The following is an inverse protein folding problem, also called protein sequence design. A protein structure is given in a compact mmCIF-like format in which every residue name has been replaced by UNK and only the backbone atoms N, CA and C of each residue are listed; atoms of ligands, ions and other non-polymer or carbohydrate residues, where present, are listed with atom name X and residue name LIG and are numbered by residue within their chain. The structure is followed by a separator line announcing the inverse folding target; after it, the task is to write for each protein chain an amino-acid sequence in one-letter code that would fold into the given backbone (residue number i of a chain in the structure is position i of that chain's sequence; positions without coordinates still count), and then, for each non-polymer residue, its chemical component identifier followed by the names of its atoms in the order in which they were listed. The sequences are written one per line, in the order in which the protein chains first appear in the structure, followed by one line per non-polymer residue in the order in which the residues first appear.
data_IF_242723482030
#
_entry.id   IF_242723482030
#
_cell.length_a   1.000
_cell.length_b   1.000
_cell.length_c   1.000
_cell.angle_alpha   90.00
_cell.angle_beta   90.00
_cell.angle_gamma   90.00
#
_symmetry.space_group_name_H-M   'P 1'
#
loop_
_entity.id
_entity.type
_entity.pdbx_description
1 polymer ?
#
# COMPACT_ATOMS: atom_id res chain seq x y z
N UNK A 1 5.47 88.28 -67.53
CA UNK A 1 4.65 86.87 -67.05
C UNK A 1 6.16 86.06 -66.18
N UNK A 2 7.55 86.53 -66.13
CA UNK A 2 8.24 85.69 -65.54
C UNK A 2 8.62 86.14 -64.63
N UNK A 3 8.69 87.42 -63.65
CA UNK A 3 8.97 87.64 -62.59
C UNK A 3 7.59 87.08 -60.83
N UNK A 4 6.39 86.62 -61.94
CA UNK A 4 5.71 86.07 -60.55
C UNK A 4 5.58 84.77 -60.84
N UNK A 5 6.89 84.22 -61.66
CA UNK A 5 6.38 82.74 -61.53
C UNK A 5 7.37 82.06 -60.42
N UNK A 6 8.73 82.70 -60.21
CA UNK A 6 9.94 82.66 -59.35
C UNK A 6 9.98 82.64 -57.47
N UNK A 7 9.38 84.11 -57.74
CA UNK A 7 8.54 83.55 -56.04
C UNK A 7 7.45 82.63 -55.68
N UNK A 8 6.47 82.45 -56.66
CA UNK A 8 5.20 81.26 -56.96
C UNK A 8 6.17 80.21 -55.99
N UNK A 9 7.44 80.06 -57.09
CA UNK A 9 7.69 78.44 -57.02
C UNK A 9 8.56 78.16 -56.18
N UNK A 10 9.49 79.31 -54.98
CA UNK A 10 10.09 79.50 -53.72
C UNK A 10 9.75 79.15 -52.76
N UNK A 11 7.95 79.86 -52.55
CA UNK A 11 6.68 79.47 -51.51
C UNK A 11 6.53 78.46 -51.87
N UNK A 12 6.56 77.86 -52.93
CA UNK A 12 5.67 75.88 -52.82
C UNK A 12 6.97 75.22 -52.66
N UNK A 13 7.89 75.11 -52.95
CA UNK A 13 8.81 74.49 -52.80
C UNK A 13 9.00 75.14 -50.67
N UNK A 14 9.09 76.16 -50.33
CA UNK A 14 9.01 76.22 -48.65
C UNK A 14 7.92 75.47 -48.33
N UNK A 15 6.52 75.01 -49.28
CA UNK A 15 5.64 74.51 -48.08
C UNK A 15 5.55 73.19 -48.05
N UNK A 16 6.65 72.62 -49.28
CA UNK A 16 6.92 71.64 -49.68
C UNK A 16 7.70 70.96 -48.20
N UNK A 17 9.06 71.82 -48.21
CA UNK A 17 9.96 71.46 -47.30
C UNK A 17 9.07 71.57 -45.83
N UNK A 18 8.44 72.76 -45.42
CA UNK A 18 7.84 72.41 -44.34
C UNK A 18 7.06 71.78 -44.09
N UNK A 19 6.40 71.31 -44.99
CA UNK A 19 5.03 70.15 -44.76
C UNK A 19 5.96 68.67 -44.91
N UNK A 20 7.58 68.66 -45.21
CA UNK A 20 8.07 67.29 -44.92
C UNK A 20 8.92 67.58 -43.53
N UNK A 21 8.95 68.60 -43.08
CA UNK A 21 9.05 68.80 -41.88
C UNK A 21 8.20 68.47 -40.81
N UNK A 22 7.59 68.60 -40.96
CA UNK A 22 6.35 67.73 -39.86
C UNK A 22 5.49 66.28 -40.46
N UNK A 23 5.70 65.90 -41.21
CA UNK A 23 5.34 64.71 -41.80
C UNK A 23 6.26 63.60 -41.44
N UNK A 24 7.42 63.76 -41.72
CA UNK A 24 8.36 62.42 -41.57
C UNK A 24 8.39 62.43 -40.07
N UNK A 25 8.31 63.05 -38.92
CA UNK A 25 8.52 62.81 -37.32
C UNK A 25 7.08 62.28 -37.37
N UNK A 26 5.85 63.13 -38.30
CA UNK A 26 4.73 62.09 -37.62
C UNK A 26 4.61 60.73 -37.63
N UNK A 27 5.09 60.59 -38.99
CA UNK A 27 5.17 59.04 -39.80
C UNK A 27 6.16 57.76 -39.22
N UNK A 28 7.29 58.35 -38.15
CA UNK A 28 7.82 58.18 -37.37
C UNK A 28 6.98 57.62 -36.14
N UNK A 29 6.99 58.69 -35.50
CA UNK A 29 5.81 58.58 -34.34
C UNK A 29 4.63 57.47 -34.19
N UNK A 30 4.00 57.62 -35.73
CA UNK A 30 3.07 56.78 -36.20
C UNK A 30 3.28 54.89 -36.30
N UNK A 31 4.62 55.17 -36.63
CA UNK A 31 5.46 53.51 -36.93
C UNK A 31 5.55 52.81 -35.60
N UNK A 32 6.70 53.99 -34.15
CA UNK A 32 6.37 53.71 -33.25
C UNK A 32 5.40 53.31 -32.49
N UNK A 33 4.10 54.30 -32.57
CA UNK A 33 2.77 53.61 -31.65
C UNK A 33 2.27 52.57 -31.97
N UNK A 34 2.73 52.23 -33.67
CA UNK A 34 2.32 50.76 -34.50
C UNK A 34 2.96 49.60 -33.40
N UNK A 35 4.25 50.10 -33.65
CA UNK A 35 5.37 49.14 -32.58
C UNK A 35 4.95 48.83 -31.50
N UNK A 36 4.47 49.55 -30.88
CA UNK A 36 3.98 49.69 -29.22
C UNK A 36 2.77 48.95 -28.93
N UNK A 37 1.88 49.64 -29.78
CA UNK A 37 0.56 48.67 -30.37
C UNK A 37 0.70 47.44 -30.03
N UNK A 38 1.61 46.36 -31.03
CA UNK A 38 1.49 45.07 -30.89
C UNK A 38 1.72 44.09 -29.50
N UNK A 39 1.13 43.60 -29.07
CA UNK A 39 1.41 42.44 -28.02
C UNK A 39 0.94 41.13 -29.14
N UNK A 40 1.87 39.75 -28.54
CA UNK A 40 2.46 38.74 -28.47
C UNK A 40 1.50 38.47 -27.10
N UNK A 41 0.95 37.44 -27.52
CA UNK A 41 -0.07 36.49 -26.18
C UNK A 41 0.51 35.14 -26.18
N UNK A 42 1.48 34.56 -25.73
CA UNK A 42 1.85 33.06 -25.24
C UNK A 42 1.05 32.06 -25.25
N UNK A 43 0.80 30.55 -25.86
CA UNK A 43 -0.11 29.72 -25.35
C UNK A 43 0.38 29.72 -23.85
N UNK A 44 -1.05 29.19 -22.95
CA UNK A 44 -1.46 28.85 -21.97
C UNK A 44 -1.13 30.18 -21.48
N UNK A 45 -1.30 31.27 -22.00
CA UNK A 45 -1.00 32.61 -20.94
C UNK A 45 -2.07 33.22 -21.60
N UNK A 46 -2.92 34.46 -20.74
CA UNK A 46 -3.71 35.30 -20.92
C UNK A 46 -3.17 36.54 -20.45
N UNK A 47 -3.79 37.65 -20.97
CA UNK A 47 -3.49 38.62 -20.55
C UNK A 47 -4.59 39.73 -20.34
N UNK A 48 -4.94 40.37 -19.10
CA UNK A 48 -6.38 41.37 -18.73
C UNK A 48 -5.96 42.50 -19.58
N UNK A 49 -6.49 43.46 -19.87
CA UNK A 49 -6.19 44.42 -20.40
C UNK A 49 -7.44 45.77 -19.46
N UNK A 50 -6.53 47.06 -19.22
CA UNK A 50 -7.06 47.78 -18.00
C UNK A 50 -7.45 48.87 -19.10
N UNK A 51 -8.56 49.65 -19.42
CA UNK A 51 -8.26 50.93 -19.86
C UNK A 51 -8.59 51.71 -19.03
N UNK A 52 -7.48 52.83 -18.55
CA UNK A 52 -7.43 53.81 -17.04
C UNK A 52 -7.71 53.08 -15.93
N UNK A 53 -7.46 51.89 -15.78
CA UNK A 53 -7.30 50.94 -14.32
C UNK A 53 -9.05 50.26 -14.52
N UNK A 54 -9.61 50.29 -15.39
CA UNK A 54 -10.85 49.45 -15.61
C UNK A 54 -10.78 48.32 -16.32
N UNK A 55 -11.33 47.69 -15.79
CA UNK A 55 -11.27 45.98 -16.64
C UNK A 55 -12.05 46.34 -17.87
N UNK A 56 -11.31 46.19 -19.18
CA UNK A 56 -11.84 46.32 -20.67
C UNK A 56 -12.31 44.99 -20.90
N UNK A 57 -11.19 44.13 -21.47
CA UNK A 57 -10.78 42.70 -22.27
C UNK A 57 -10.50 41.97 -21.95
N UNK A 58 -10.03 41.01 -22.58
CA UNK A 58 -9.27 39.76 -22.20
C UNK A 58 -8.22 39.43 -23.77
N UNK A 59 -6.97 39.53 -23.59
CA UNK A 59 -6.38 38.95 -24.37
C UNK A 59 -5.75 37.60 -24.60
N UNK A 60 -6.65 36.89 -25.31
CA UNK A 60 -5.74 35.01 -25.50
C UNK A 60 -4.80 35.13 -26.49
N UNK A 61 -3.95 33.84 -26.31
CA UNK A 61 -2.91 33.69 -27.48
C UNK A 61 -2.82 34.03 -28.61
N UNK A 62 -2.05 34.85 -28.91
CA UNK A 62 -2.45 35.24 -30.37
C UNK A 62 -1.89 37.06 -30.58
N UNK A 63 -1.41 37.33 -31.71
CA UNK A 63 -1.34 38.50 -32.17
C UNK A 63 -2.82 39.84 -31.85
N UNK A 64 -2.34 40.58 -30.75
CA UNK A 64 -3.34 41.19 -30.43
C UNK A 64 -2.72 42.77 -29.97
N UNK A 65 -3.63 43.74 -30.70
CA UNK A 65 -3.42 45.17 -30.37
C UNK A 65 -3.98 45.92 -28.80
N UNK A 66 -2.79 46.68 -28.49
CA UNK A 66 -3.31 47.55 -27.28
C UNK A 66 -3.14 48.68 -27.92
N UNK A 67 -4.22 49.83 -26.72
CA UNK A 67 -3.34 51.35 -27.02
C UNK A 67 -2.58 51.78 -26.06
N UNK A 68 -1.43 51.75 -26.66
CA UNK A 68 0.03 52.36 -25.81
C UNK A 68 -0.45 53.71 -24.43
N UNK A 69 0.30 53.77 -23.62
CA UNK A 69 -0.48 55.12 -22.69
C UNK A 69 -1.59 54.56 -21.82
N UNK A 70 -2.47 54.15 -22.49
CA UNK A 70 -4.02 53.98 -22.04
C UNK A 70 -4.35 52.54 -21.68
N UNK A 71 -4.44 51.95 -22.04
CA UNK A 71 -4.38 50.38 -21.70
C UNK A 71 -2.91 50.08 -21.04
N UNK A 72 -2.99 49.66 -19.82
CA UNK A 72 -2.46 48.47 -19.36
C UNK A 72 -2.83 46.93 -19.31
N UNK A 73 -1.23 45.78 -19.03
CA UNK A 73 -2.06 44.67 -19.39
C UNK A 73 -0.93 43.86 -18.03
N UNK A 74 -2.19 42.98 -17.42
CA UNK A 74 -1.37 41.91 -16.57
C UNK A 74 -1.65 40.36 -17.25
N UNK A 75 -0.84 39.83 -16.91
CA UNK A 75 -0.62 38.45 -17.21
C UNK A 75 -0.95 37.24 -16.04
N UNK A 76 -1.96 36.24 -16.06
CA UNK A 76 -2.70 35.41 -15.92
C UNK A 76 -1.77 34.11 -16.98
N UNK A 77 -1.31 33.10 -15.86
CA UNK A 77 -0.61 31.58 -16.08
C UNK A 77 -1.91 30.77 -16.22
N UNK A 78 -2.25 29.84 -17.25
CA UNK A 78 -3.16 28.65 -16.94
C UNK A 78 -2.34 27.50 -16.68
N UNK A 79 -1.54 27.55 -16.92
CA UNK A 79 -0.27 26.17 -16.43
C UNK A 79 -1.24 25.65 -15.21
N UNK A 80 -1.56 24.19 -14.86
CA UNK A 80 -1.34 23.96 -13.51
C UNK A 80 0.37 24.31 -12.68
N UNK A 81 -0.67 24.91 -11.40
CA UNK A 81 0.38 25.03 -10.53
C UNK A 81 0.23 24.09 -9.09
N UNK A 82 1.41 23.70 -9.02
CA UNK A 82 1.75 23.46 -7.67
C UNK A 82 1.78 23.90 -6.36
N UNK A 83 0.90 23.54 -5.61
CA UNK A 83 1.29 23.94 -4.15
C UNK A 83 1.77 23.11 -2.93
N UNK A 84 2.95 23.56 -2.30
CA UNK A 84 3.09 22.49 -1.07
C UNK A 84 3.03 23.16 -0.33
N UNK A 85 1.72 22.47 1.07
CA UNK A 85 0.90 22.92 1.87
C UNK A 85 2.02 22.39 3.23
N UNK A 86 2.42 22.64 4.35
CA UNK A 86 2.97 22.29 5.43
C UNK A 86 1.72 22.58 6.48
N UNK A 87 1.06 21.63 7.16
CA UNK A 87 0.07 21.63 8.42
C UNK A 87 0.16 21.26 9.23
N UNK A 88 0.56 21.68 10.82
CA UNK A 88 -0.16 20.74 12.11
C UNK A 88 -1.58 20.90 12.41
N UNK A 89 -2.37 20.14 12.81
CA UNK A 89 -3.83 20.02 13.74
C UNK A 89 -3.10 19.05 15.30
N UNK A 90 -4.28 19.60 16.04
CA UNK A 90 -4.55 18.76 16.66
C UNK A 90 -6.12 18.20 16.65
N UNK A 91 -5.79 16.86 16.87
CA UNK A 91 -6.86 15.53 16.52
C UNK A 91 -8.15 15.63 17.67
N UNK A 92 -9.33 14.93 17.82
CA UNK A 92 -10.57 15.35 19.39
C UNK A 92 -9.58 14.41 19.99
N UNK A 93 -8.37 13.53 19.84
CA UNK A 93 -7.91 13.10 20.99
C UNK A 93 -6.44 13.50 21.49
N UNK A 94 -6.14 15.13 21.27
CA UNK A 94 -5.24 15.63 21.73
C UNK A 94 -3.69 15.44 21.42
N UNK A 95 -4.13 14.82 19.61
CA UNK A 95 -2.62 14.73 19.34
C UNK A 95 -2.41 15.45 18.28
N UNK A 96 -1.03 15.83 17.72
CA UNK A 96 -0.52 16.77 17.01
C UNK A 96 -0.37 15.92 15.52
N UNK A 97 -0.99 16.14 14.85
CA UNK A 97 -0.94 15.61 12.88
C UNK A 97 -0.11 16.51 12.80
N UNK A 98 1.09 16.44 11.51
CA UNK A 98 2.03 16.87 10.89
C UNK A 98 0.92 16.49 9.45
N UNK A 99 1.00 17.46 8.71
CA UNK A 99 0.48 16.67 6.94
C UNK A 99 0.97 17.39 6.40
N UNK A 100 1.67 16.23 4.83
CA UNK A 100 1.96 17.52 3.84
C UNK A 100 1.41 17.07 2.57
N UNK A 101 1.22 18.15 2.46
CA UNK A 101 -0.04 17.99 1.32
C UNK A 101 0.84 18.76 -0.38
N UNK A 102 -0.25 18.28 -1.29
CA UNK A 102 0.02 19.29 -2.55
C UNK A 102 -0.90 19.27 -3.27
N UNK A 103 -1.53 20.76 -3.36
CA UNK A 103 -2.45 20.73 -3.97
C UNK A 103 -2.10 21.58 -5.55
N UNK A 104 -2.63 20.68 -6.19
CA UNK A 104 -2.82 21.02 -7.85
C UNK A 104 -4.23 21.98 -8.21
N UNK A 105 -3.66 23.28 -8.76
CA UNK A 105 -4.68 24.16 -9.33
C UNK A 105 -4.62 24.85 -10.70
N UNK A 106 -5.37 25.50 -11.00
CA UNK A 106 -5.37 26.37 -12.39
C UNK A 106 -6.29 26.73 -12.52
N UNK A 107 -5.97 28.25 -13.68
CA UNK A 107 -6.92 29.16 -14.12
C UNK A 107 -7.94 28.92 -14.75
N UNK A 108 -9.41 28.07 -15.13
CA UNK A 108 -9.53 27.78 -16.61
C UNK A 108 -10.23 28.88 -17.21
N UNK A 109 -10.00 28.79 -18.68
CA UNK A 109 -10.66 29.84 -19.84
C UNK A 109 -12.01 29.66 -20.19
N UNK A 110 -13.15 29.73 -19.39
CA UNK A 110 -14.14 29.57 -19.74
C UNK A 110 -14.94 30.21 -21.11
N UNK A 111 -13.82 31.13 -21.52
CA UNK A 111 -14.37 32.30 -23.10
C UNK A 111 -15.47 32.93 -23.34
N UNK A 112 -15.95 33.52 -21.72
CA UNK A 112 -16.81 34.34 -21.53
C UNK A 112 -15.76 35.53 -21.01
N UNK A 113 -16.16 36.98 -21.46
CA UNK A 113 -15.18 38.39 -20.82
C UNK A 113 -16.19 38.90 -20.14
N UNK A 114 -17.12 38.09 -19.33
CA UNK A 114 -17.83 39.04 -18.50
C UNK A 114 -16.95 39.15 -17.21
N UNK A 115 -17.41 40.41 -16.09
CA UNK A 115 -16.81 40.34 -15.23
C UNK A 115 -16.65 39.61 -13.80
N UNK A 116 -17.97 38.58 -13.99
CA UNK A 116 -18.03 37.54 -13.04
C UNK A 116 -17.12 35.82 -13.75
N UNK A 117 -16.03 36.16 -14.42
CA UNK A 117 -15.19 35.04 -14.98
C UNK A 117 -14.29 34.79 -14.24
N UNK A 118 -13.55 33.37 -14.37
CA UNK A 118 -12.42 32.90 -13.52
C UNK A 118 -11.30 33.93 -13.23
N UNK A 119 -10.81 34.06 -14.96
CA UNK A 119 -10.13 34.93 -15.03
C UNK A 119 -9.77 36.12 -14.54
N UNK A 120 -11.17 37.35 -14.60
CA UNK A 120 -11.15 38.14 -13.82
C UNK A 120 -10.93 38.01 -12.37
N UNK A 121 -11.71 37.46 -11.44
CA UNK A 121 -11.49 36.73 -10.34
C UNK A 121 -10.20 36.20 -9.89
N UNK A 122 -9.50 35.56 -11.00
CA UNK A 122 -8.01 34.93 -10.17
C UNK A 122 -7.05 36.22 -10.20
N UNK A 123 -7.49 37.38 -10.83
CA UNK A 123 -6.59 38.75 -10.90
C UNK A 123 -6.76 39.72 -9.92
N UNK A 124 -8.31 39.59 -9.65
CA UNK A 124 -8.51 40.98 -9.02
C UNK A 124 -9.49 40.57 -7.47
N UNK A 125 -9.60 39.70 -7.44
CA UNK A 125 -10.41 39.54 -6.32
C UNK A 125 -9.07 38.69 -4.81
N UNK A 126 -7.98 38.62 -5.40
CA UNK A 126 -6.83 38.63 -4.49
C UNK A 126 -5.16 38.68 -4.82
N UNK A 127 -4.95 39.42 -4.07
CA UNK A 127 -3.65 40.46 -4.17
C UNK A 127 -2.37 39.13 -3.98
N UNK A 128 -2.41 38.32 -3.30
CA UNK A 128 -1.75 37.11 -2.79
C UNK A 128 -1.84 36.06 -3.10
N UNK A 129 -2.28 35.22 -4.26
CA UNK A 129 -2.77 33.92 -4.10
C UNK A 129 -2.22 32.78 -3.41
N UNK A 130 -0.97 32.58 -2.74
CA UNK A 130 -0.19 31.75 -2.64
C UNK A 130 -0.76 31.43 -0.76
N UNK A 131 -0.55 32.92 0.01
CA UNK A 131 -0.61 32.95 1.34
C UNK A 131 -2.62 32.68 1.23
N UNK A 132 -3.60 33.23 0.48
CA UNK A 132 -4.84 32.81 0.29
C UNK A 132 -5.11 31.35 0.56
N UNK A 133 -4.55 30.60 -0.54
CA UNK A 133 -4.57 28.97 -0.77
C UNK A 133 -4.03 28.54 0.30
N UNK A 134 -3.11 28.54 1.11
CA UNK A 134 -2.73 27.94 2.13
C UNK A 134 -3.26 27.84 3.60
N UNK A 135 -3.81 29.51 3.41
CA UNK A 135 -4.89 29.64 4.73
C UNK A 135 -6.26 29.14 4.61
N UNK A 136 -6.64 29.19 3.42
CA UNK A 136 -8.20 28.55 2.93
C UNK A 136 -7.79 26.89 3.26
N UNK A 137 -6.95 26.35 2.93
CA UNK A 137 -6.47 25.13 3.41
C UNK A 137 -6.13 24.50 4.89
N UNK A 138 -5.45 25.30 5.64
CA UNK A 138 -5.21 25.22 6.98
C UNK A 138 -6.29 25.33 7.86
N UNK A 139 -7.55 26.20 7.32
CA UNK A 139 -8.97 26.13 7.74
C UNK A 139 -9.90 25.48 7.75
N UNK A 140 -9.37 25.06 6.13
CA UNK A 140 -10.95 23.69 6.16
C UNK A 140 -10.04 22.47 6.62
N UNK A 141 -8.84 22.13 6.62
CA UNK A 141 -8.61 20.92 7.22
C UNK A 141 -8.53 21.07 8.78
N UNK A 142 -8.19 22.16 9.22
CA UNK A 142 -8.50 22.38 11.01
C UNK A 142 -9.71 22.04 11.24
N UNK A 143 -10.81 22.59 11.10
CA UNK A 143 -12.35 22.41 10.96
C UNK A 143 -12.92 20.90 10.83
N UNK A 144 -11.67 20.41 9.61
CA UNK A 144 -12.34 18.72 9.38
C UNK A 144 -11.26 17.69 10.66
N UNK A 145 -10.22 17.99 10.33
CA UNK A 145 -9.80 17.03 11.38
C UNK A 145 -9.26 17.00 13.24
N UNK A 146 -10.14 18.07 13.10
CA UNK A 146 -10.57 18.21 15.23
C UNK A 146 -11.77 17.47 15.19
N UNK A 147 -11.96 17.29 14.20
CA UNK A 147 -13.76 16.41 14.98
C UNK A 147 -13.13 14.95 14.75
N UNK A 148 -11.62 14.44 14.13
CA UNK A 148 -11.37 12.86 13.76
C UNK A 148 -11.02 12.07 14.61
N UNK A 149 -10.51 11.20 15.03
CA UNK A 149 -9.33 10.65 16.46
C UNK A 149 -8.23 10.13 15.42
N UNK A 150 -6.84 10.38 15.72
CA UNK A 150 -5.64 9.68 15.07
C UNK A 150 -5.97 8.79 14.48
N UNK A 151 -6.65 7.59 14.72
CA UNK A 151 -6.92 6.44 14.31
C UNK A 151 -7.21 6.24 12.97
N UNK A 152 -8.57 6.96 13.16
CA UNK A 152 -9.85 7.40 11.75
C UNK A 152 -9.15 8.11 10.86
N UNK A 153 -8.06 9.29 10.94
CA UNK A 153 -7.61 9.88 9.67
C UNK A 153 -6.59 8.65 8.98
N UNK A 154 -6.23 7.90 9.47
CA UNK A 154 -5.39 6.87 8.75
C UNK A 154 -6.20 5.67 8.19
N UNK A 155 -7.55 4.97 8.87
CA UNK A 155 -8.91 4.01 8.31
C UNK A 155 -9.31 4.99 7.37
N UNK A 156 -10.01 5.89 7.57
CA UNK A 156 -11.00 6.54 6.47
C UNK A 156 -10.25 7.74 6.01
N UNK A 157 -8.80 7.50 5.40
CA UNK A 157 -8.00 8.22 4.11
C UNK A 157 -8.57 8.83 3.73
N UNK A 158 -9.09 7.95 2.95
CA UNK A 158 -9.87 8.07 1.49
C UNK A 158 -11.19 9.27 1.65
N UNK A 159 -11.76 8.81 2.25
CA UNK A 159 -13.30 9.50 2.41
C UNK A 159 -13.17 10.68 3.11
N UNK A 160 -12.38 10.76 4.37
CA UNK A 160 -11.65 12.40 4.54
C UNK A 160 -11.62 13.45 3.74
N UNK A 161 -10.08 13.08 2.70
CA UNK A 161 -9.63 13.31 1.55
C UNK A 161 -10.56 13.70 0.35
N UNK A 162 -11.46 13.31 0.24
CA UNK A 162 -12.49 13.33 -0.86
C UNK A 162 -13.55 14.55 -0.68
N UNK A 163 -13.97 14.63 1.40
CA UNK A 163 -14.81 15.66 1.69
C UNK A 163 -14.12 16.82 1.63
N UNK A 164 -12.87 16.64 2.01
CA UNK A 164 -11.91 17.63 1.82
C UNK A 164 -11.21 18.72 0.83
N UNK A 165 -11.23 17.77 -0.59
CA UNK A 165 -11.15 18.24 -2.32
C UNK A 165 -12.73 18.94 -2.66
N UNK A 166 -13.73 18.33 -2.01
CA UNK A 166 -15.23 19.03 -2.69
C UNK A 166 -14.99 20.38 -1.92
N UNK A 167 -14.82 20.37 -0.46
CA UNK A 167 -15.52 21.86 -0.08
C UNK A 167 -13.65 22.77 -0.56
N UNK A 168 -12.56 22.07 -0.40
CA UNK A 168 -12.07 22.97 -1.28
C UNK A 168 -12.05 23.65 -2.42
N UNK A 169 -12.82 22.58 -3.52
CA UNK A 169 -13.34 22.99 -4.69
C UNK A 169 -14.65 24.72 -4.71
N UNK A 170 -15.34 23.95 -3.69
CA UNK A 170 -16.30 25.09 -4.06
C UNK A 170 -15.74 26.45 -3.27
N UNK A 171 -15.06 26.43 -2.52
CA UNK A 171 -14.11 27.77 -2.08
C UNK A 171 -13.01 28.39 -2.65
N UNK A 172 -12.67 27.53 -3.64
CA UNK A 172 -11.32 28.16 -4.56
C UNK A 172 -12.23 28.74 -5.92
N UNK A 173 -13.22 27.78 -6.22
CA UNK A 173 -13.94 28.43 -7.39
C UNK A 173 -14.42 30.02 -7.33
N UNK A 174 -14.87 30.60 -6.02
CA UNK A 174 -15.36 31.93 -5.63
C UNK A 174 -14.30 32.63 -5.84
N UNK A 175 -13.07 32.30 -5.72
CA UNK A 175 -11.81 33.22 -6.34
C UNK A 175 -11.32 32.72 -7.68
N UNK A 176 -12.11 32.00 -8.98
CA UNK A 176 -11.34 32.15 -10.15
C UNK A 176 -10.57 30.93 -9.92
N UNK A 177 -9.65 29.37 -9.08
CA UNK A 177 -9.17 29.08 -9.15
C UNK A 177 -9.71 27.81 -9.35
N UNK A 178 -9.31 26.69 -9.97
CA UNK A 178 -9.82 25.45 -10.63
C UNK A 178 -9.23 24.22 -9.46
N UNK A 179 -9.64 23.22 -8.66
CA UNK A 179 -8.91 22.75 -7.84
C UNK A 179 -9.27 21.64 -9.10
N UNK A 180 -7.39 20.74 -9.43
CA UNK A 180 -7.23 19.80 -10.12
C UNK A 180 -7.23 18.27 -9.26
N UNK A 181 -6.34 18.53 -8.46
CA UNK A 181 -6.36 17.13 -7.02
C UNK A 181 -5.79 17.53 -6.15
N UNK A 182 -5.85 16.70 -5.27
CA UNK A 182 -5.18 17.00 -3.58
C UNK A 182 -4.09 15.88 -3.77
N UNK A 183 -2.89 15.86 -3.27
CA UNK A 183 -2.41 14.50 -3.12
C UNK A 183 -1.98 14.58 -1.43
N UNK A 184 -2.92 13.95 -0.91
CA UNK A 184 -1.29 14.05 0.52
C UNK A 184 -0.27 12.70 0.45
N UNK A 185 0.99 13.63 0.64
CA UNK A 185 2.16 13.15 0.27
C UNK A 185 2.46 12.30 1.87
N UNK A 186 2.96 13.06 2.94
CA UNK A 186 2.80 12.23 3.94
C UNK A 186 1.77 12.39 5.00
N UNK A 187 1.67 11.63 6.28
CA UNK A 187 1.43 11.89 7.38
C UNK A 187 1.92 11.84 8.51
N UNK A 188 2.13 12.51 9.40
CA UNK A 188 3.41 12.65 10.52
C UNK A 188 2.76 12.58 12.31
N UNK A 189 2.80 11.77 13.06
CA UNK A 189 2.38 11.86 14.63
C UNK A 189 3.78 12.47 14.95
N UNK A 190 3.34 13.42 16.24
CA UNK A 190 4.62 13.47 16.92
C UNK A 190 5.51 12.59 17.47
N UNK A 191 6.37 12.62 17.58
CA UNK A 191 7.30 11.32 17.92
C UNK A 191 7.24 11.10 19.03
N UNK A 192 6.72 11.40 20.49
CA UNK A 192 6.18 10.78 21.31
C UNK A 192 5.47 10.02 21.42
N UNK A 193 3.84 9.96 20.32
CA UNK A 193 3.05 9.88 20.59
C UNK A 193 3.17 8.04 19.56
N UNK A 194 4.17 8.53 18.31
CA UNK A 194 4.80 7.44 17.43
C UNK A 194 5.25 6.60 18.45
N UNK A 195 6.10 6.53 19.25
CA UNK A 195 7.33 5.85 20.22
C UNK A 195 5.92 5.04 21.29
N UNK A 196 5.00 5.65 21.38
CA UNK A 196 3.85 4.83 22.70
C UNK A 196 2.87 3.78 21.26
N UNK A 197 2.41 4.40 20.62
CA UNK A 197 1.73 3.68 19.43
C UNK A 197 2.40 2.40 19.00
N UNK A 198 3.98 3.10 18.74
CA UNK A 198 4.35 1.56 18.51
C UNK A 198 4.79 0.29 19.33
N UNK A 199 5.17 1.18 20.69
CA UNK A 199 4.97 -0.16 21.71
C UNK A 199 4.10 -0.58 22.20
N UNK A 200 2.70 -0.14 21.60
CA UNK A 200 1.32 -0.64 22.07
C UNK A 200 1.21 -1.80 21.16
N UNK A 201 1.45 -1.56 19.78
CA UNK A 201 1.42 -1.95 18.76
C UNK A 201 2.61 -3.45 19.06
N UNK A 202 3.41 -3.39 18.94
CA UNK A 202 4.18 -4.50 19.11
C UNK A 202 3.73 -5.11 20.69
N UNK A 203 3.23 -4.83 21.74
CA UNK A 203 2.83 -5.57 22.23
C UNK A 203 1.23 -6.18 22.33
N UNK A 204 0.64 -5.96 21.20
CA UNK A 204 -0.56 -6.72 20.59
C UNK A 204 0.06 -7.58 19.90
N UNK A 205 1.17 -7.76 18.92
CA UNK A 205 1.32 -8.27 17.84
C UNK A 205 2.26 -9.47 19.28
N UNK A 206 2.98 -9.33 19.60
CA UNK A 206 3.65 -10.07 20.60
C UNK A 206 2.45 -10.61 21.48
N UNK A 207 1.02 -10.67 22.00
CA UNK A 207 0.27 -11.55 22.54
C UNK A 207 -0.82 -12.36 21.08
N UNK A 208 -0.63 -11.76 19.65
CA UNK A 208 -0.78 -12.29 18.88
C UNK A 208 -0.07 -13.46 18.64
N UNK A 209 0.95 -13.52 18.65
CA UNK A 209 1.84 -14.10 18.13
C UNK A 209 1.88 -15.63 19.06
N UNK A 210 1.83 -15.32 20.62
CA UNK A 210 2.09 -15.97 21.70
C UNK A 210 0.93 -17.34 21.64
N UNK A 211 -0.48 -16.16 20.99
CA UNK A 211 -1.66 -17.18 21.14
C UNK A 211 -1.42 -18.03 20.03
N UNK A 212 -0.82 -17.91 18.75
CA UNK A 212 -0.84 -18.51 17.51
C UNK A 212 0.12 -19.54 17.93
N UNK A 213 1.33 -19.24 18.41
CA UNK A 213 2.05 -20.14 18.75
C UNK A 213 1.39 -21.48 19.62
N UNK A 214 0.57 -21.11 20.82
CA UNK A 214 -0.16 -21.95 21.80
C UNK A 214 -1.27 -22.60 20.99
N UNK A 215 -1.86 -21.77 19.74
CA UNK A 215 -2.89 -22.87 19.59
C UNK A 215 -2.32 -23.84 18.43
N UNK A 216 -1.28 -23.77 17.42
CA UNK A 216 -0.37 -24.28 16.85
C UNK A 216 0.35 -25.53 17.45
N UNK A 217 0.30 -25.26 19.10
CA UNK A 217 0.96 -26.81 19.99
C UNK A 217 0.29 -27.19 20.45
N UNK A 218 -1.31 -26.75 20.35
CA UNK A 218 -1.78 -27.95 21.01
C UNK A 218 -2.56 -28.58 19.84
N UNK A 219 -2.71 -27.79 18.84
CA UNK A 219 -3.05 -28.73 17.48
C UNK A 219 -2.55 -29.93 17.20
N UNK A 220 -1.11 -29.58 17.24
CA UNK A 220 0.38 -30.45 16.87
C UNK A 220 0.07 -31.64 18.23
N UNK A 221 -0.46 -31.33 19.62
CA UNK A 221 -0.21 -32.52 20.68
C UNK A 221 -1.38 -33.44 20.14
N UNK A 222 -2.73 -32.65 19.54
CA UNK A 222 -3.80 -33.61 19.54
C UNK A 222 -3.63 -34.29 18.15
N UNK A 223 -2.93 -33.41 17.22
CA UNK A 223 -2.59 -34.80 16.15
C UNK A 223 -1.58 -35.39 16.05
N UNK A 224 -0.53 -35.85 17.14
CA UNK A 224 0.48 -36.44 17.43
C UNK A 224 -0.62 -37.41 18.47
N UNK A 225 -1.31 -37.12 19.36
CA UNK A 225 -2.15 -38.16 20.08
C UNK A 225 -3.22 -39.22 19.11
N UNK A 226 -3.99 -38.42 17.91
CA UNK A 226 -4.92 -38.88 17.14
C UNK A 226 -3.91 -39.90 16.46
N UNK A 227 -2.69 -39.63 16.27
CA UNK A 227 -1.91 -40.82 15.21
C UNK A 227 -1.10 -41.54 16.01
N UNK A 228 -0.96 -41.44 16.83
CA UNK A 228 -0.43 -42.79 18.27
C UNK A 228 -1.84 -43.79 18.40
N UNK A 229 -3.00 -42.87 18.29
CA UNK A 229 -3.96 -43.98 18.91
C UNK A 229 -4.11 -45.05 17.46
N UNK A 230 -4.02 -44.00 16.17
CA UNK A 230 -4.36 -44.91 15.06
C UNK A 230 -3.45 -46.02 14.81
N UNK A 231 -1.84 -45.53 15.57
CA UNK A 231 -0.86 -46.48 15.01
C UNK A 231 -1.15 -47.71 16.11
N UNK A 232 -1.26 -47.13 17.51
CA UNK A 232 -1.75 -48.54 18.10
C UNK A 232 -2.95 -49.53 17.58
N UNK A 233 -3.88 -48.91 17.13
CA UNK A 233 -5.23 -49.59 16.59
C UNK A 233 -4.53 -50.58 15.89
N UNK A 234 -3.83 -49.91 14.65
CA UNK A 234 -2.95 -50.21 13.58
C UNK A 234 -2.34 -51.56 14.33
N UNK A 235 -1.61 -51.61 14.88
CA UNK A 235 -0.93 -52.69 15.50
C UNK A 235 -1.54 -53.90 16.19
N UNK A 236 -2.80 -53.75 16.95
CA UNK A 236 -3.29 -54.11 17.50
C UNK A 236 -4.13 -55.36 16.62
N UNK A 237 -4.79 -54.64 15.33
CA UNK A 237 -5.48 -55.38 13.99
C UNK A 237 -4.32 -56.20 13.40
N UNK A 238 -3.14 -55.55 13.30
CA UNK A 238 -2.20 -56.57 12.75
C UNK A 238 -1.48 -57.65 13.05
N UNK A 239 -1.75 -57.27 14.90
CA UNK A 239 -1.18 -58.40 15.55
C UNK A 239 -2.33 -59.37 15.51
N UNK A 240 -3.46 -59.08 15.72
CA UNK A 240 -4.64 -60.19 15.45
C UNK A 240 -5.00 -60.95 14.40
N UNK A 241 -4.52 -60.12 13.18
CA UNK A 241 -4.86 -60.85 12.08
C UNK A 241 -3.66 -62.00 11.87
N UNK A 242 -2.35 -61.42 11.96
CA UNK A 242 -0.95 -62.18 12.61
C UNK A 242 -1.45 -63.90 13.32
N UNK A 243 -2.16 -63.48 14.41
CA UNK A 243 -2.46 -64.70 15.04
C UNK A 243 -3.75 -65.43 14.67
N UNK A 244 -4.05 -64.93 13.69
CA UNK A 244 -5.85 -65.63 12.88
C UNK A 244 -4.51 -66.73 11.65
N UNK A 245 -3.95 -65.82 11.18
CA UNK A 245 -2.87 -66.56 10.39
C UNK A 245 -2.09 -67.80 10.44
N UNK A 246 -1.43 -67.55 11.68
CA UNK A 246 -0.57 -68.62 12.60
C UNK A 246 -1.61 -69.71 12.61
N UNK A 247 -2.78 -69.14 13.70
CA UNK A 247 -3.77 -70.52 13.70
C UNK A 247 -4.63 -71.22 12.66
N UNK A 248 -4.69 -70.72 11.25
CA UNK A 248 -5.03 -71.06 10.02
C UNK A 248 -3.74 -72.06 9.67
N UNK A 249 -2.34 -71.53 9.93
CA UNK A 249 -1.43 -72.17 9.59
C UNK A 249 -1.56 -73.60 10.14
N UNK A 250 -1.66 -73.51 11.78
CA UNK A 250 -1.19 -74.58 11.98
C UNK A 250 -2.75 -75.89 12.37
N UNK A 251 -3.13 -75.53 11.62
CA UNK A 251 -4.87 -76.20 11.12
C UNK A 251 -4.39 -76.68 10.10
N UNK A 252 -4.22 -76.07 9.27
CA UNK A 252 -3.72 -76.78 7.85
C UNK A 252 -2.65 -77.84 7.99
N UNK A 253 -1.13 -77.68 8.87
CA UNK A 253 -0.44 -78.19 9.09
C UNK A 253 -0.90 -79.57 9.81
N UNK A 254 -1.67 -79.19 10.73
CA UNK A 254 -2.27 -80.16 11.76
C UNK A 254 -3.24 -81.52 10.64
N UNK A 255 -4.05 -81.18 9.60
CA UNK A 255 -4.94 -81.55 8.88
C UNK A 255 -4.21 -82.37 7.77
N UNK A 256 -2.81 -82.04 7.20
CA UNK A 256 -1.80 -82.35 6.49
C UNK A 256 -0.70 -83.85 6.74
N UNK A 257 -0.79 -83.33 8.21
CA UNK A 257 -0.23 -84.62 9.11
C UNK A 257 -1.05 -86.01 9.19
N UNK A 258 -2.33 -85.15 9.92
CA UNK A 258 -3.14 -86.28 9.92
C UNK A 258 -3.88 -87.18 8.82
N UNK A 259 -3.96 -86.40 7.52
CA UNK A 259 -3.87 -86.99 6.33
C UNK A 259 -3.01 -88.05 6.08
N UNK A 260 -1.59 -88.19 6.14
CA UNK A 260 -0.37 -89.02 5.83
C UNK A 260 0.03 -90.31 7.24
N UNK A 261 -0.73 -89.76 8.10
CA UNK A 261 -0.77 -91.36 9.41
C UNK A 261 -2.25 -91.02 10.12
N UNK A 262 -3.04 -91.88 9.77
CA UNK A 262 -4.64 -91.91 10.97
C UNK A 262 -3.81 -92.58 12.04
N UNK A 263 -2.70 -92.57 12.68
CA UNK A 263 -2.16 -93.24 14.15
C UNK A 263 -1.37 -92.75 15.39
N UNK A 264 -1.53 -91.25 13.96
CA UNK A 264 -0.87 -90.43 14.87
C UNK A 264 -1.39 -89.45 16.19
N UNK A 265 -1.39 -89.30 17.65
CA UNK A 265 -2.32 -89.39 18.65
C UNK A 265 -2.03 -87.76 18.55
N UNK A 266 -2.93 -86.73 18.79
CA UNK A 266 -3.17 -85.19 18.77
C UNK A 266 -2.00 -85.00 19.92
N UNK A 267 -1.55 -85.40 21.18
CA UNK A 267 -0.87 -84.34 21.93
C UNK A 267 0.77 -84.80 21.38
N UNK A 268 0.81 -86.24 20.65
CA UNK A 268 2.13 -85.67 19.61
C UNK A 268 2.43 -84.64 18.72
N UNK A 269 1.55 -84.46 18.21
CA UNK A 269 1.45 -83.49 16.64
C UNK A 269 1.41 -82.05 17.62
N UNK A 270 1.00 -81.42 18.30
CA UNK A 270 0.93 -80.73 19.29
C UNK A 270 2.34 -80.58 19.88
N UNK A 271 2.74 -81.42 20.51
CA UNK A 271 4.37 -81.49 20.78
C UNK A 271 5.39 -81.14 19.81
N UNK A 272 5.03 -81.51 19.00
CA UNK A 272 5.75 -81.40 18.04
C UNK A 272 5.89 -79.88 17.35
N UNK A 273 4.76 -79.53 16.76
CA UNK A 273 4.43 -77.91 16.50
C UNK A 273 4.81 -77.08 17.31
N UNK A 274 4.68 -77.11 18.87
CA UNK A 274 4.98 -76.74 19.95
C UNK A 274 6.36 -76.18 19.73
N UNK A 275 7.14 -77.26 19.70
CA UNK A 275 8.79 -77.57 19.79
C UNK A 275 9.45 -77.08 18.90
N UNK A 276 8.83 -76.96 17.58
CA UNK A 276 9.37 -76.36 16.41
C UNK A 276 8.96 -75.04 16.27
N UNK A 277 8.21 -74.46 16.81
CA UNK A 277 8.04 -72.79 16.49
C UNK A 277 8.41 -72.17 18.08
N UNK A 278 8.80 -72.97 18.75
CA UNK A 278 9.59 -72.69 20.06
C UNK A 278 11.48 -72.86 19.28
N UNK A 279 11.36 -73.44 18.44
CA UNK A 279 12.85 -73.96 17.95
C UNK A 279 12.73 -72.59 17.25
N UNK A 280 11.48 -72.22 16.11
CA UNK A 280 12.28 -70.93 15.38
C UNK A 280 11.96 -69.72 16.04
N UNK A 281 11.39 -69.32 17.18
CA UNK A 281 11.42 -68.19 18.19
C UNK A 281 12.71 -67.99 18.67
N UNK A 282 13.38 -69.27 19.34
CA UNK A 282 14.62 -69.48 19.31
C UNK A 282 15.85 -68.54 18.39
N UNK A 283 15.58 -68.86 17.12
CA UNK A 283 16.69 -69.12 16.13
C UNK A 283 16.22 -67.48 15.94
N UNK A 284 15.47 -67.15 15.77
CA UNK A 284 14.93 -65.34 15.60
C UNK A 284 15.37 -64.48 16.62
N UNK A 285 15.50 -64.89 17.85
CA UNK A 285 16.08 -64.44 18.96
C UNK A 285 17.44 -64.67 19.25
N UNK A 286 18.05 -65.49 18.56
CA UNK A 286 19.37 -65.52 17.96
C UNK A 286 20.12 -64.81 17.23
N UNK A 287 19.06 -64.68 16.15
CA UNK A 287 19.54 -63.87 14.59
C UNK A 287 19.33 -61.99 15.36
N UNK A 288 18.91 -61.66 16.27
CA UNK A 288 18.41 -60.59 16.27
C UNK A 288 19.65 -59.83 17.60
N UNK A 289 20.16 -58.79 16.23
CA UNK A 289 21.08 -58.12 16.91
C UNK A 289 21.17 -57.23 18.22
N UNK A 290 20.01 -57.30 18.83
CA UNK A 290 19.30 -56.67 20.17
C UNK A 290 19.28 -57.32 21.34
N UNK A 291 19.37 -59.05 20.99
CA UNK A 291 19.14 -59.86 22.28
C UNK A 291 20.62 -60.08 22.76
N UNK A 292 20.91 -60.01 23.71
CA UNK A 292 21.90 -60.33 24.50
C UNK A 292 21.36 -61.55 25.57
N UNK A 293 21.52 -62.46 25.51
CA UNK A 293 21.73 -63.72 26.32
C UNK A 293 19.80 -63.91 26.73
N UNK A 294 19.83 -65.55 26.33
CA UNK A 294 18.40 -65.88 26.81
C UNK A 294 18.72 -67.22 27.43
N UNK A 295 18.54 -67.74 28.38
CA UNK A 295 18.97 -68.82 29.11
C UNK A 295 17.66 -69.33 29.61
N UNK A 296 17.72 -70.48 28.74
CA UNK A 296 16.57 -71.97 28.98
C UNK A 296 17.50 -72.80 29.94
N UNK A 297 16.40 -72.91 30.84
CA UNK A 297 16.87 -74.46 32.38
C UNK A 297 15.73 -75.23 31.09
N UNK A 298 16.53 -76.41 31.57
CA UNK A 298 16.20 -77.57 30.34
C UNK A 298 14.99 -78.35 31.46
N UNK A 299 14.70 -77.93 32.71
CA UNK A 299 13.30 -77.66 33.45
C UNK A 299 12.19 -77.43 33.13
N UNK A 300 11.19 -77.75 32.62
CA UNK A 300 10.25 -76.72 31.83
C UNK A 300 8.76 -76.15 32.63
N UNK A 301 9.24 -76.29 34.06
CA UNK A 301 8.17 -75.08 34.58
C UNK A 301 8.91 -73.51 34.46
N UNK A 302 8.14 -72.86 33.96
CA UNK A 302 8.61 -71.37 34.20
C UNK A 302 8.34 -71.17 35.32
N UNK A 303 9.54 -71.08 36.07
CA UNK A 303 9.78 -70.37 37.04
C UNK A 303 10.29 -69.05 36.96
N UNK A 304 9.45 -67.99 37.56
CA UNK A 304 10.23 -66.63 37.55
C UNK A 304 11.05 -66.55 37.77
N UNK A 305 12.06 -66.25 36.93
CA UNK A 305 13.41 -65.75 37.40
C UNK A 305 13.73 -65.15 38.85
N UNK A 306 13.89 -65.74 40.01
CA UNK A 306 14.05 -64.78 40.78
C UNK A 306 14.85 -63.42 40.53
N UNK A 307 14.64 -62.41 41.55
CA UNK A 307 15.00 -61.12 41.72
C UNK A 307 16.00 -60.65 41.61
N UNK A 308 16.65 -61.24 42.15
CA UNK A 308 18.25 -61.36 41.69
C UNK A 308 19.22 -61.56 40.56
N UNK A 309 18.58 -62.79 39.67
CA UNK A 309 18.69 -63.00 38.53
C UNK A 309 17.98 -62.06 37.31
N UNK A 310 17.62 -61.28 37.69
CA UNK A 310 16.73 -60.01 36.67
C UNK A 310 17.82 -58.86 36.71
N UNK A 311 18.46 -58.52 37.55
CA UNK A 311 19.06 -57.15 38.50
C UNK A 311 20.34 -57.33 37.71
N UNK A 312 20.95 -58.25 37.55
CA UNK A 312 22.29 -58.90 36.61
C UNK A 312 22.14 -58.64 35.21
N UNK A 313 21.31 -59.32 35.08
CA UNK A 313 20.73 -58.87 33.60
C UNK A 313 20.57 -57.64 32.86
N UNK A 314 20.39 -56.58 33.89
CA UNK A 314 19.93 -55.78 33.61
C UNK A 314 20.78 -54.13 33.34
N UNK A 315 21.91 -54.29 35.08
CA UNK A 315 22.58 -53.32 35.15
C UNK A 315 23.97 -53.19 34.19
N UNK A 316 24.17 -54.35 33.42
CA UNK A 316 25.40 -54.36 32.47
C UNK A 316 25.26 -53.98 31.33
N UNK A 317 24.09 -53.94 30.39
CA UNK A 317 23.69 -53.32 29.57
C UNK A 317 23.41 -52.33 29.44
N UNK A 318 23.20 -51.55 30.02
CA UNK A 318 23.28 -49.97 30.10
C UNK A 318 24.40 -49.16 30.48
N UNK A 319 25.46 -49.54 30.42
CA UNK A 319 26.53 -48.84 30.30
C UNK A 319 27.70 -48.83 28.73
#
# INVERSE_FOLDING_TARGET
MMWFIVPFLVILLLVIWWLNWILIPAIVLSAILIFLSVKIVTPNTVKTVEFLWKFNRILRPWLSFIIPFVEWTRSQDLFRKNLTVEVDWITSDNVTVFVWLNVIYFVQDDKDDSPNWTIYKSIYSINDTRTMMSSTIDEQLRAMVSTFNHKEIFSKREEIWKDIEENLREKLSQFGYTLDSIQVRNIKLESSVMAAMNKVVESLKLKEAAQNEWEAEKIMQVKRAEADKEAKILIWQWMAWQRMEIARWFKESVDMIKSSDESLNWDKILKFLLDSSRIETLWNIWNSDKTKLVYLNEDLEWRWMNKESKLIAWSDLMK
#
